data_IF_396180676584
#
_entry.id   IF_396180676584
#
_cell.length_a   1.000
_cell.length_b   1.000
_cell.length_c   1.000
_cell.angle_alpha   90.00
_cell.angle_beta   90.00
_cell.angle_gamma   90.00
#
_symmetry.space_group_name_H-M   'P 1'
#
loop_
_entity.id
_entity.type
_entity.pdbx_description
1 polymer ?
#
# COMPACT_ATOMS: atom_id res chain seq x y z
N UNK A 1 -9.26 26.38 1.57
CA UNK A 1 -9.93 27.40 0.41
C UNK A 1 -8.42 27.49 -0.09
N UNK A 2 -8.15 26.79 -1.00
CA UNK A 2 -7.05 27.74 -2.18
C UNK A 2 -7.41 26.68 -3.70
N UNK A 3 -8.15 27.29 -4.91
CA UNK A 3 -8.84 27.38 -5.65
C UNK A 3 -6.99 27.31 -6.92
N UNK A 4 -5.53 27.29 -6.62
CA UNK A 4 -4.63 26.87 -7.09
C UNK A 4 -4.55 26.20 -7.68
N UNK A 5 -5.29 25.44 -9.26
CA UNK A 5 -5.16 24.43 -9.84
C UNK A 5 -3.78 24.12 -10.19
N UNK A 6 -3.24 25.07 -10.49
CA UNK A 6 -1.80 25.24 -11.11
C UNK A 6 -1.00 24.57 -10.25
N UNK A 7 -0.51 24.40 -8.72
CA UNK A 7 -0.21 24.20 -7.82
C UNK A 7 -0.85 22.82 -7.17
N UNK A 8 -1.82 22.57 -7.08
CA UNK A 8 -2.02 21.48 -7.19
C UNK A 8 -1.68 20.29 -8.26
N UNK A 9 -1.96 20.11 -9.81
CA UNK A 9 -1.44 19.76 -10.76
C UNK A 9 0.27 19.56 -10.42
N UNK A 10 1.35 20.51 -10.12
CA UNK A 10 2.49 20.60 -9.64
C UNK A 10 2.57 19.42 -8.64
N UNK A 11 2.03 19.69 -7.68
CA UNK A 11 1.77 18.87 -6.37
C UNK A 11 1.54 17.38 -6.64
N UNK A 12 0.83 17.20 -7.53
CA UNK A 12 0.24 15.89 -8.20
C UNK A 12 0.86 15.08 -9.06
N UNK A 13 2.11 15.71 -10.04
CA UNK A 13 2.72 15.13 -10.88
C UNK A 13 4.18 14.66 -9.68
N UNK A 14 4.99 15.52 -8.82
CA UNK A 14 5.52 15.53 -8.22
C UNK A 14 5.21 14.29 -6.87
N UNK A 15 4.32 14.41 -6.07
CA UNK A 15 4.14 13.19 -5.63
C UNK A 15 3.78 11.75 -6.22
N UNK A 16 3.53 12.03 -7.05
CA UNK A 16 3.13 10.86 -7.83
C UNK A 16 4.67 10.37 -8.80
N UNK A 17 5.45 11.12 -8.90
CA UNK A 17 6.98 10.30 -9.00
C UNK A 17 7.97 10.37 -8.12
N UNK A 18 7.44 10.87 -6.62
CA UNK A 18 8.42 10.76 -5.69
C UNK A 18 7.82 9.12 -4.92
N UNK A 19 6.76 9.01 -5.06
CA UNK A 19 5.95 7.29 -4.98
C UNK A 19 6.30 6.60 -5.67
N UNK A 20 6.31 7.12 -6.74
CA UNK A 20 7.16 5.63 -7.59
C UNK A 20 8.21 5.59 -7.77
N UNK A 21 8.95 6.21 -7.38
CA UNK A 21 10.62 6.25 -6.83
C UNK A 21 10.97 5.25 -5.52
N UNK A 22 10.27 5.57 -4.44
CA UNK A 22 10.07 5.14 -2.94
C UNK A 22 9.87 4.32 -3.42
N UNK A 23 8.71 3.83 -4.34
CA UNK A 23 8.09 2.52 -3.99
C UNK A 23 8.97 1.55 -5.21
N UNK A 24 9.97 1.65 -6.14
CA UNK A 24 10.98 1.63 -6.76
C UNK A 24 12.09 0.87 -5.81
N UNK A 25 12.32 1.93 -4.99
CA UNK A 25 13.84 2.20 -4.44
C UNK A 25 13.43 0.67 -3.17
N UNK A 26 12.22 0.75 -2.99
CA UNK A 26 11.90 0.00 -1.93
C UNK A 26 11.75 -1.58 -2.12
N UNK A 27 11.28 -1.70 -3.57
CA UNK A 27 11.01 -3.03 -4.27
C UNK A 27 12.47 -3.69 -4.76
N UNK A 28 13.46 -2.44 -5.20
CA UNK A 28 14.50 -3.36 -5.42
C UNK A 28 15.47 -3.56 -4.46
N UNK A 29 15.15 -2.77 -2.93
CA UNK A 29 15.84 -2.92 -2.02
C UNK A 29 15.22 -4.28 -1.14
N UNK A 30 14.22 -5.07 -1.72
CA UNK A 30 13.37 -6.05 -1.53
C UNK A 30 14.45 -7.31 -1.85
N UNK A 31 14.18 -6.94 -3.36
CA UNK A 31 14.54 -8.34 -4.23
C UNK A 31 15.81 -8.22 -3.80
N UNK A 32 17.16 -7.07 -3.62
CA UNK A 32 18.48 -7.75 -3.19
C UNK A 32 18.76 -8.11 -1.88
N UNK A 33 18.13 -7.27 -0.47
CA UNK A 33 18.13 -7.90 0.29
C UNK A 33 17.17 -8.86 0.80
N UNK A 34 16.12 -9.56 -0.24
CA UNK A 34 14.94 -10.20 0.81
C UNK A 34 15.14 -11.75 1.27
N UNK A 35 16.46 -12.22 0.82
CA UNK A 35 17.01 -13.42 1.90
C UNK A 35 17.50 -13.19 3.07
N UNK A 36 17.91 -11.72 3.14
CA UNK A 36 18.90 -11.07 4.76
C UNK A 36 17.21 -10.78 5.39
N UNK A 37 16.22 -10.32 5.04
CA UNK A 37 14.89 -9.82 5.56
C UNK A 37 14.35 -11.22 5.75
N UNK A 38 14.34 -12.55 5.04
CA UNK A 38 13.26 -13.87 5.80
C UNK A 38 14.26 -14.34 6.64
N UNK A 39 15.38 -14.55 6.93
CA UNK A 39 16.68 -14.63 7.64
C UNK A 39 16.39 -14.14 9.56
N UNK A 40 16.16 -12.70 9.07
CA UNK A 40 16.02 -12.13 10.38
C UNK A 40 14.89 -11.97 10.74
N UNK A 41 13.85 -12.30 9.79
CA UNK A 41 12.37 -12.67 10.02
C UNK A 41 12.45 -14.64 11.21
N UNK A 42 13.38 -14.78 10.91
CA UNK A 42 14.14 -16.19 11.87
C UNK A 42 12.61 -17.56 10.90
N UNK A 43 12.58 -16.96 9.39
CA UNK A 43 11.53 -18.45 8.68
C UNK A 43 12.00 -19.72 8.39
N UNK A 44 11.37 -20.71 8.70
CA UNK A 44 11.57 -21.94 9.07
C UNK A 44 12.26 -22.62 7.57
N UNK A 45 13.50 -23.32 7.31
CA UNK A 45 14.28 -23.49 6.23
C UNK A 45 13.26 -24.13 4.85
N UNK A 46 12.42 -24.91 5.46
CA UNK A 46 11.52 -25.55 4.56
C UNK A 46 10.65 -24.17 4.30
N UNK A 47 9.88 -22.99 4.48
CA UNK A 47 9.73 -22.36 4.20
C UNK A 47 9.89 -21.21 3.38
N UNK A 48 11.28 -21.10 3.25
CA UNK A 48 11.97 -19.60 2.88
C UNK A 48 12.30 -19.53 1.90
N UNK A 49 12.23 -20.64 0.52
CA UNK A 49 11.54 -20.83 -0.68
C UNK A 49 10.47 -20.28 -1.05
N UNK A 50 9.69 -20.60 -0.67
CA UNK A 50 7.87 -20.09 -0.83
C UNK A 50 8.09 -18.62 0.02
N UNK A 51 8.60 -18.20 0.72
CA UNK A 51 8.61 -16.52 1.27
C UNK A 51 9.56 -16.09 0.31
N UNK A 52 10.43 -16.28 -0.24
CA UNK A 52 11.40 -15.39 -0.90
C UNK A 52 10.21 -15.43 -2.07
N UNK A 53 10.40 -16.27 -2.92
CA UNK A 53 8.99 -15.94 -4.33
C UNK A 53 7.74 -15.30 -3.73
N UNK A 54 7.04 -15.40 -2.90
CA UNK A 54 6.05 -14.54 -2.20
C UNK A 54 6.70 -12.73 -1.96
N UNK A 55 7.87 -12.52 -1.01
CA UNK A 55 7.91 -11.81 -0.92
C UNK A 55 8.91 -10.75 -2.60
N UNK A 56 9.57 -11.70 -3.27
CA UNK A 56 10.04 -10.53 -4.71
C UNK A 56 8.38 -10.12 -5.53
N UNK A 57 7.31 -10.77 -5.31
CA UNK A 57 5.92 -10.37 -5.48
C UNK A 57 5.60 -9.51 -5.32
N UNK A 58 5.90 -9.57 -3.62
CA UNK A 58 5.30 -8.10 -3.35
C UNK A 58 5.93 -6.65 -3.31
N UNK A 59 7.56 -7.05 -3.72
CA UNK A 59 8.19 -5.76 -4.38
C UNK A 59 7.55 -5.66 -5.74
N UNK A 60 7.41 -6.33 -6.34
CA UNK A 60 6.58 -5.69 -7.39
C UNK A 60 5.26 -5.16 -7.36
N UNK A 61 4.77 -5.58 -6.47
CA UNK A 61 3.49 -4.59 -6.36
C UNK A 61 3.45 -3.66 -4.74
N UNK A 62 4.34 -3.12 -4.48
CA UNK A 62 4.68 -2.40 -4.21
C UNK A 62 4.75 -1.03 -4.92
N UNK A 63 5.46 -1.68 -5.82
CA UNK A 63 5.85 0.27 -7.00
C UNK A 63 3.99 0.36 -7.72
N UNK A 64 3.06 -0.88 -7.65
CA UNK A 64 1.75 -0.84 -7.60
C UNK A 64 1.25 -0.14 -6.95
N UNK A 65 1.85 -0.17 -5.76
CA UNK A 65 0.43 0.95 -4.48
C UNK A 65 0.77 1.72 -4.33
N UNK A 66 2.26 2.19 -4.78
CA UNK A 66 2.98 3.03 -4.51
C UNK A 66 2.06 4.53 -5.71
N UNK A 67 1.50 3.91 -6.54
CA UNK A 67 0.96 4.77 -7.90
C UNK A 67 -0.62 5.01 -7.50
N UNK A 68 -1.26 3.84 -7.18
CA UNK A 68 -2.40 3.30 -6.86
C UNK A 68 -2.75 4.41 -5.74
N UNK A 69 -1.91 3.96 -4.48
CA UNK A 69 -2.39 5.24 -3.62
C UNK A 69 -2.42 6.81 -4.13
N UNK A 70 -1.44 7.34 -4.76
CA UNK A 70 -1.26 8.83 -5.15
C UNK A 70 -2.32 8.72 -6.14
N UNK A 71 -2.65 7.88 -6.99
CA UNK A 71 -3.97 7.80 -8.39
C UNK A 71 -5.75 8.12 -7.24
N UNK A 72 -5.76 7.43 -6.46
CA UNK A 72 -7.02 7.40 -5.13
C UNK A 72 -6.83 8.71 -4.46
N UNK A 73 -5.38 9.32 -4.31
CA UNK A 73 -5.38 10.19 -3.68
C UNK A 73 -6.13 12.00 -4.40
N UNK A 74 -5.17 11.96 -5.49
CA UNK A 74 -6.10 12.85 -6.79
C UNK A 74 -7.37 12.70 -6.80
N UNK A 75 -8.06 11.65 -7.58
CA UNK A 75 -9.11 11.74 -7.86
C UNK A 75 -10.00 11.68 -6.38
N UNK A 76 -9.85 11.38 -5.31
CA UNK A 76 -10.42 11.89 -3.70
C UNK A 76 -10.34 13.41 -3.77
N UNK A 77 -9.28 14.24 -4.57
CA UNK A 77 -9.14 15.86 -4.01
C UNK A 77 -10.22 16.13 -4.94
N UNK A 78 -10.80 15.94 -5.87
CA UNK A 78 -11.50 16.13 -6.70
C UNK A 78 -13.20 15.75 -7.20
N UNK A 79 -13.43 15.32 -5.64
CA UNK A 79 -14.61 15.47 -5.09
C UNK A 79 -15.34 14.18 -6.01
N UNK A 80 -14.21 13.55 -6.23
CA UNK A 80 -14.58 11.90 -6.86
C UNK A 80 -14.27 10.20 -6.19
N UNK A 81 -14.78 10.83 -4.55
CA UNK A 81 -14.35 9.63 -3.46
C UNK A 81 -14.91 8.50 -4.10
N UNK A 82 -16.50 8.43 -4.64
CA UNK A 82 -17.53 7.19 -4.58
C UNK A 82 -16.58 6.46 -5.58
N UNK A 83 -16.08 6.73 -6.51
CA UNK A 83 -15.24 6.11 -7.97
C UNK A 83 -13.77 5.11 -7.23
N UNK A 84 -13.24 6.30 -6.37
CA UNK A 84 -12.07 5.76 -5.42
C UNK A 84 -12.16 4.46 -4.83
N UNK A 85 -13.57 4.61 -3.96
CA UNK A 85 -13.90 3.40 -3.17
C UNK A 85 -14.59 2.06 -3.71
N UNK A 86 -15.49 2.64 -4.77
CA UNK A 86 -16.06 1.65 -5.73
C UNK A 86 -14.85 0.44 -6.44
N UNK A 87 -13.66 1.22 -6.74
CA UNK A 87 -12.33 0.20 -7.29
C UNK A 87 -11.90 -0.10 -5.94
N UNK A 88 -11.52 0.42 -4.76
CA UNK A 88 -11.16 -0.04 -3.95
C UNK A 88 -11.77 -1.34 -3.47
N UNK A 89 -13.10 -1.45 -3.44
CA UNK A 89 -14.57 -2.55 -3.12
C UNK A 89 -14.21 -3.29 -4.00
N UNK A 90 -14.21 -3.43 -5.03
CA UNK A 90 -13.56 -4.47 -6.37
C UNK A 90 -12.52 -4.80 -6.41
N UNK A 91 -11.17 -4.51 -5.84
CA UNK A 91 -10.43 -4.74 -5.69
C UNK A 91 -10.15 -5.62 -4.91
N UNK A 92 -10.88 -5.46 -3.73
CA UNK A 92 -11.04 -6.45 -2.18
C UNK A 92 -11.57 -7.85 -2.34
N UNK A 93 -12.54 -7.70 -3.99
CA UNK A 93 -13.35 -8.84 -3.77
C UNK A 93 -12.73 -9.34 -5.18
N UNK A 94 -12.05 -8.81 -5.72
CA UNK A 94 -11.15 -9.68 -6.56
C UNK A 94 -9.92 -10.71 -5.87
N UNK A 95 -8.98 -10.21 -4.86
CA UNK A 95 -8.65 -10.68 -4.53
C UNK A 95 -8.61 -11.53 -3.12
N UNK A 96 -10.28 -11.22 -2.56
CA UNK A 96 -10.61 -12.66 -2.05
C UNK A 96 -11.35 -13.64 -2.60
N UNK A 97 -11.73 -13.18 -3.87
CA UNK A 97 -12.16 -14.34 -4.58
C UNK A 97 -10.66 -15.28 -5.12
N UNK A 98 -10.00 -14.75 -5.79
CA UNK A 98 -8.23 -14.99 -6.35
C UNK A 98 -7.48 -15.54 -4.74
N UNK A 99 -7.73 -15.47 -3.72
CA UNK A 99 -7.26 -16.14 -2.96
C UNK A 99 -7.82 -17.31 -2.13
N UNK A 100 -9.16 -17.45 -2.48
CA UNK A 100 -10.00 -18.25 -2.42
C UNK A 100 -9.63 -19.40 -2.99
N UNK A 101 -9.72 -18.85 -4.37
CA UNK A 101 -9.72 -20.07 -5.59
C UNK A 101 -8.07 -21.07 -5.40
N UNK A 102 -6.85 -19.98 -5.24
CA UNK A 102 -5.82 -20.32 -5.00
C UNK A 102 -5.49 -21.45 -3.82
N UNK A 103 -6.12 -21.15 -3.15
CA UNK A 103 -6.28 -21.78 -1.61
C UNK A 103 -6.81 -23.36 -1.63
N UNK A 104 -7.76 -23.63 -2.71
CA UNK A 104 -8.41 -24.39 -2.50
C UNK A 104 -8.29 -25.25 -3.81
N UNK A 105 -8.15 -24.75 -4.54
CA UNK A 105 -7.48 -25.41 -6.28
C UNK A 105 -6.13 -25.63 -6.24
N UNK A 106 -5.10 -25.00 -5.94
CA UNK A 106 -3.93 -24.72 -6.37
C UNK A 106 -2.98 -25.14 -5.09
N UNK A 107 -1.90 -26.21 -5.98
CA UNK A 107 -1.21 -26.70 -4.22
C UNK A 107 -0.17 -25.57 -4.25
N UNK A 108 0.02 -24.59 -5.13
CA UNK A 108 0.76 -23.02 -4.88
C UNK A 108 0.48 -22.03 -3.88
N UNK A 109 0.35 -22.65 -3.03
CA UNK A 109 -0.65 -21.54 -2.09
C UNK A 109 -0.22 -20.11 -1.65
N UNK A 110 1.15 -19.93 -1.63
CA UNK A 110 1.53 -18.83 -1.85
C UNK A 110 2.19 -18.39 -2.70
N UNK A 111 2.43 -18.74 -4.15
CA UNK A 111 3.05 -18.22 -5.19
C UNK A 111 1.29 -17.48 -6.05
N UNK A 112 0.33 -18.39 -6.13
CA UNK A 112 -1.40 -18.00 -6.81
C UNK A 112 -1.80 -16.74 -5.73
N UNK A 113 -1.55 -16.66 -4.73
CA UNK A 113 -2.05 -15.25 -3.82
C UNK A 113 -1.83 -14.25 -3.91
N UNK A 114 0.19 -14.52 -4.16
CA UNK A 114 0.70 -13.26 -4.81
C UNK A 114 0.26 -12.73 -6.50
N UNK A 115 -0.31 -13.79 -7.18
CA UNK A 115 -0.18 -13.35 -8.23
C UNK A 115 -1.69 -12.74 -8.44
N UNK A 116 -2.55 -13.43 -7.88
CA UNK A 116 -3.95 -12.77 -7.44
C UNK A 116 -3.86 -11.14 -7.16
N UNK A 117 -3.13 -10.78 -6.01
CA UNK A 117 -2.49 -9.71 -5.64
C UNK A 117 -2.65 -8.39 -6.57
N UNK A 118 -1.41 -9.23 -7.13
CA UNK A 118 -0.35 -8.60 -8.30
C UNK A 118 -1.89 -8.05 -9.54
N UNK A 119 -2.45 -9.24 -9.69
CA UNK A 119 -3.51 -8.53 -11.46
C UNK A 119 -4.69 -7.85 -10.63
N UNK A 120 -5.14 -8.33 -9.55
CA UNK A 120 -5.97 -7.51 -8.96
C UNK A 120 -5.56 -5.73 -8.42
N UNK A 121 -4.85 -5.45 -8.57
CA UNK A 121 -3.69 -4.29 -8.46
C UNK A 121 -3.54 -3.82 -9.55
N UNK A 122 -3.01 -3.94 -10.25
CA UNK A 122 -2.86 -4.10 -12.18
C UNK A 122 -4.38 -3.35 -12.44
N UNK A 123 -5.28 -4.21 -12.07
CA UNK A 123 -7.08 -4.06 -12.50
C UNK A 123 -6.85 -2.65 -11.83
N UNK A 124 -6.86 -2.82 -10.89
CA UNK A 124 -7.65 -1.01 -10.05
C UNK A 124 -6.70 -0.04 -10.51
N UNK A 125 -5.28 -0.17 -10.98
CA UNK A 125 -4.17 1.09 -11.67
C UNK A 125 -5.11 1.36 -12.87
N UNK A 126 -5.21 0.64 -13.64
CA UNK A 126 -6.11 0.64 -14.69
C UNK A 126 -6.94 1.09 -14.76
N UNK A 127 -8.00 0.82 -13.94
CA UNK A 127 -9.62 1.34 -13.59
C UNK A 127 -9.38 3.08 -13.31
N UNK A 128 -8.71 3.04 -12.07
CA UNK A 128 -8.37 4.93 -11.77
C UNK A 128 -7.73 5.68 -12.81
N UNK A 129 -6.35 5.13 -13.79
CA UNK A 129 -6.50 5.79 -14.84
C UNK A 129 -7.63 6.07 -16.07
N UNK A 130 -8.31 5.29 -16.30
CA UNK A 130 -9.36 5.67 -17.49
C UNK A 130 -10.12 6.31 -16.31
N UNK A 131 -10.66 6.35 -14.95
CA UNK A 131 -11.57 7.48 -14.21
C UNK A 131 -10.28 8.71 -14.34
N UNK A 132 -9.61 8.93 -14.33
CA UNK A 132 -8.45 9.73 -14.53
C UNK A 132 -8.48 10.55 -15.62
N UNK A 133 -8.14 9.80 -16.79
CA UNK A 133 -7.92 10.31 -18.37
C UNK A 133 -9.45 10.70 -18.94
N UNK A 134 -10.36 10.12 -18.55
CA UNK A 134 -11.85 10.05 -19.33
C UNK A 134 -13.14 11.19 -18.48
N UNK A 135 -13.03 11.01 -17.12
CA UNK A 135 -13.67 11.73 -16.14
C UNK A 135 -13.23 13.23 -15.60
N UNK A 136 -11.90 12.78 -15.39
CA UNK A 136 -10.88 14.48 -15.18
C UNK A 136 -10.31 15.43 -16.26
N UNK A 137 -10.43 14.64 -17.18
CA UNK A 137 -9.77 15.73 -18.59
C UNK A 137 -8.30 15.47 -18.38
N UNK A 138 -7.75 15.28 -17.48
CA UNK A 138 -6.06 15.62 -16.48
C UNK A 138 -5.38 14.85 -17.75
N UNK A 139 -4.27 15.48 -18.14
CA UNK A 139 -3.59 14.99 -19.32
C UNK A 139 -2.29 15.00 -18.35
N UNK A 140 -1.96 14.18 -17.65
CA UNK A 140 -0.73 13.87 -17.19
C UNK A 140 0.62 14.07 -18.03
N UNK A 141 0.88 15.10 -17.94
CA UNK A 141 2.40 15.22 -18.69
C UNK A 141 3.03 14.54 -18.38
N UNK A 142 4.06 13.43 -18.62
CA UNK A 142 5.22 12.97 -18.16
C UNK A 142 6.01 13.69 -18.61
N UNK A 143 6.42 15.01 -18.88
CA UNK A 143 7.49 16.05 -19.38
C UNK A 143 7.21 17.07 -18.34
N UNK A 144 6.18 17.14 -17.58
CA UNK A 144 6.12 18.18 -16.29
C UNK A 144 6.32 17.45 -15.04
N UNK A 145 6.45 15.58 -15.15
CA UNK A 145 6.84 14.97 -13.89
C UNK A 145 8.44 15.06 -13.37
N UNK A 146 9.38 15.33 -14.90
CA UNK A 146 10.45 15.65 -14.49
C UNK A 146 11.40 16.71 -14.09
N UNK A 147 10.17 17.74 -14.20
CA UNK A 147 10.40 19.13 -13.45
C UNK A 147 10.74 19.27 -11.16
N UNK A 148 11.38 18.12 -11.10
CA UNK A 148 11.51 18.08 -9.70
C UNK A 148 11.37 19.84 -9.11
N UNK A 149 11.19 20.73 -8.30
CA UNK A 149 11.36 21.29 -7.60
C UNK A 149 11.65 20.96 -6.23
N UNK A 150 12.68 21.05 -5.52
CA UNK A 150 13.39 20.69 -4.41
C UNK A 150 13.31 21.19 -3.20
N UNK A 151 12.46 22.44 -3.39
CA UNK A 151 11.54 22.92 -2.08
C UNK A 151 10.49 22.15 -2.15
N UNK A 152 9.47 21.62 -2.58
CA UNK A 152 8.31 21.25 -2.88
C UNK A 152 8.49 19.37 -2.54
N UNK A 153 9.35 19.12 -2.87
CA UNK A 153 10.47 17.65 -2.68
C UNK A 153 10.45 17.52 -1.31
N UNK A 154 10.98 18.65 -0.56
CA UNK A 154 11.61 18.63 0.47
C UNK A 154 10.51 18.61 1.39
N UNK A 155 9.75 19.23 1.58
CA UNK A 155 8.14 19.35 2.43
C UNK A 155 7.10 18.41 2.08
N UNK A 156 7.38 17.70 0.96
CA UNK A 156 6.26 16.14 0.99
C UNK A 156 7.20 15.25 1.56
N UNK A 157 8.82 14.78 1.71
CA UNK A 157 9.36 14.19 2.14
C UNK A 157 9.61 14.58 3.26
N UNK A 158 9.39 15.76 3.98
CA UNK A 158 9.56 15.76 5.33
C UNK A 158 8.25 15.57 6.25
N UNK A 159 7.08 15.33 5.56
CA UNK A 159 5.56 15.68 6.01
C UNK A 159 5.79 14.03 6.20
N UNK A 160 5.93 13.67 4.90
CA UNK A 160 5.87 12.00 4.51
C UNK A 160 6.60 11.02 5.19
N UNK A 161 8.08 11.47 5.22
CA UNK A 161 9.18 11.03 6.21
C UNK A 161 8.65 10.95 8.18
N UNK A 162 8.14 11.63 8.82
CA UNK A 162 7.63 12.26 10.10
C UNK A 162 6.23 10.63 10.14
N UNK A 163 5.36 11.15 8.96
CA UNK A 163 4.29 9.75 9.00
C UNK A 163 4.60 8.77 9.03
N UNK A 164 5.63 8.51 8.33
CA UNK A 164 6.20 6.49 7.98
C UNK A 164 7.20 6.63 9.44
N UNK A 165 7.70 7.30 9.84
CA UNK A 165 8.59 7.09 10.80
C UNK A 165 7.50 6.98 12.56
N UNK A 166 6.10 8.06 12.34
CA UNK A 166 5.33 7.43 13.16
C UNK A 166 4.80 6.07 13.29
N UNK A 167 4.54 5.43 11.63
CA UNK A 167 3.94 4.52 11.38
C UNK A 167 5.07 3.23 11.72
N UNK A 168 6.57 3.31 11.55
CA UNK A 168 7.32 2.25 11.83
C UNK A 168 7.62 2.22 13.58
N UNK A 169 7.63 3.81 14.50
CA UNK A 169 7.53 3.53 15.76
C UNK A 169 6.51 2.58 16.46
N UNK A 170 5.44 2.99 15.67
CA UNK A 170 4.06 2.26 16.19
C UNK A 170 4.20 0.54 15.67
N UNK A 171 4.53 0.42 14.76
CA UNK A 171 4.76 -1.08 14.27
C UNK A 171 5.85 -1.84 15.29
N UNK A 172 6.79 -1.19 15.44
CA UNK A 172 7.81 -1.26 16.09
C UNK A 172 7.57 -1.86 17.50
N UNK A 173 7.02 -0.84 18.22
CA UNK A 173 6.55 -0.95 19.54
C UNK A 173 5.37 -2.28 19.54
N UNK A 174 4.46 -2.17 18.43
CA UNK A 174 3.33 -2.90 18.41
C UNK A 174 4.08 -4.55 18.22
N UNK A 175 5.51 -4.74 17.51
CA UNK A 175 5.80 -6.15 17.04
C UNK A 175 6.40 -6.58 18.47
N UNK A 176 7.22 -5.53 19.39
CA UNK A 176 7.41 -5.70 20.78
C UNK A 176 6.36 -6.24 21.94
N UNK A 177 5.35 -5.42 21.74
CA UNK A 177 4.26 -6.02 22.76
C UNK A 177 3.96 -7.20 21.89
N UNK A 178 3.76 -7.84 20.94
CA UNK A 178 3.11 -9.01 20.60
C UNK A 178 4.22 -10.12 20.55
N UNK A 179 5.82 -10.07 20.46
CA UNK A 179 6.57 -11.07 20.93
C UNK A 179 6.69 -11.09 22.58
N UNK A 180 5.86 -10.05 23.28
CA UNK A 180 5.94 -10.27 24.81
C UNK A 180 4.88 -11.40 25.02
N UNK A 181 3.56 -11.15 24.00
CA UNK A 181 1.94 -12.13 24.68
C UNK A 181 2.74 -13.38 23.56
N UNK A 182 3.67 -13.39 22.95
CA UNK A 182 3.95 -15.18 22.31
C UNK A 182 4.49 -15.50 23.16
N UNK A 183 5.71 -14.81 23.70
CA UNK A 183 5.96 -15.90 24.51
C UNK A 183 5.18 -16.36 26.20
N UNK A 184 4.01 -15.92 26.40
CA UNK A 184 3.46 -16.19 27.28
C UNK A 184 2.52 -17.57 27.37
N UNK A 185 2.60 -18.39 25.73
CA UNK A 185 1.74 -19.01 25.53
C UNK A 185 0.96 -19.03 24.06
N UNK A 186 0.57 -20.05 23.02
CA UNK A 186 -0.58 -19.81 22.43
C UNK A 186 -1.47 -19.47 22.16
N UNK A 187 -2.12 -19.84 23.66
CA UNK A 187 -3.66 -19.60 23.96
C UNK A 187 -3.66 -18.04 24.07
N UNK A 188 -2.60 -17.38 24.61
CA UNK A 188 -2.67 -15.60 24.81
C UNK A 188 -2.08 -15.13 23.76
N UNK A 189 -1.36 -15.65 22.93
CA UNK A 189 -1.17 -15.42 21.06
C UNK A 189 -2.76 -15.06 20.54
N UNK A 190 -3.42 -16.40 20.50
CA UNK A 190 -4.48 -16.32 19.66
C UNK A 190 -5.51 -15.46 20.42
N UNK A 191 -5.61 -15.14 21.50
CA UNK A 191 -6.55 -14.25 21.90
C UNK A 191 -6.22 -12.59 21.28
N UNK A 192 -4.69 -12.48 21.70
CA UNK A 192 -4.15 -10.56 20.95
C UNK A 192 -4.38 -10.56 20.08
N UNK A 193 -4.49 -11.72 18.99
CA UNK A 193 -4.77 -11.48 17.78
C UNK A 193 -6.23 -11.34 17.81
N UNK A 194 -7.27 -11.46 17.82
CA UNK A 194 -8.48 -11.78 17.93
C UNK A 194 -9.11 -10.14 18.23
N UNK A 195 -8.17 -9.60 19.54
CA UNK A 195 -8.48 -8.69 20.25
C UNK A 195 -8.13 -7.46 19.34
N UNK A 196 -6.49 -7.63 18.88
CA UNK A 196 -5.99 -6.82 17.72
C UNK A 196 -6.73 -6.54 16.31
N UNK A 197 -7.71 -7.21 15.74
CA UNK A 197 -8.47 -7.67 14.66
C UNK A 197 -9.69 -6.92 15.33
N UNK A 198 -10.25 -6.84 16.22
CA UNK A 198 -11.67 -6.17 16.99
C UNK A 198 -11.14 -4.73 17.16
N UNK A 199 -10.08 -4.41 17.18
CA UNK A 199 -9.61 -3.37 17.58
C UNK A 199 -9.22 -2.06 16.54
N UNK A 200 -8.48 -2.55 15.42
CA UNK A 200 -8.72 -2.42 14.12
C UNK A 200 -10.23 -2.12 13.72
N UNK A 201 -11.50 -2.51 13.85
CA UNK A 201 -12.77 -2.51 13.15
C UNK A 201 -13.02 -1.20 13.73
N UNK A 202 -13.09 -1.10 15.10
CA UNK A 202 -13.24 -0.02 15.68
C UNK A 202 -12.63 1.37 15.67
N UNK A 203 -11.20 1.22 14.85
CA UNK A 203 -10.23 2.38 14.56
C UNK A 203 -10.72 2.38 12.83
N UNK A 204 -11.23 1.93 12.30
CA UNK A 204 -12.12 1.59 11.13
C UNK A 204 -12.45 2.97 10.89
N UNK A 205 -13.37 3.24 11.61
CA UNK A 205 -15.12 4.32 12.43
C UNK A 205 -14.02 5.77 12.10
N UNK A 206 -12.95 5.60 12.77
CA UNK A 206 -12.29 7.16 13.18
C UNK A 206 -11.10 7.50 12.01
N UNK A 207 -10.54 6.32 11.34
CA UNK A 207 -9.97 6.53 10.58
C UNK A 207 -10.97 6.93 9.36
N UNK A 208 -12.06 6.83 8.84
CA UNK A 208 -12.75 7.16 7.85
C UNK A 208 -13.57 8.22 8.14
N UNK A 209 -13.76 8.84 9.63
CA UNK A 209 -14.12 10.08 9.80
C UNK A 209 -12.62 10.81 9.76
N UNK A 210 -11.62 10.79 9.67
CA UNK A 210 -10.58 11.65 9.44
C UNK A 210 -10.21 11.60 8.25
N UNK A 211 -10.77 11.08 7.13
CA UNK A 211 -10.38 10.94 5.85
C UNK A 211 -11.52 11.81 5.51
N UNK A 212 -12.79 11.80 6.12
CA UNK A 212 -13.94 12.41 5.45
C UNK A 212 -13.39 13.81 5.51
N UNK A 213 -13.01 14.47 6.97
CA UNK A 213 -12.96 15.57 7.24
C UNK A 213 -11.05 16.51 6.18
N UNK A 214 -10.86 15.88 5.66
CA UNK A 214 -9.69 16.05 4.78
C UNK A 214 -10.32 16.14 2.92
N UNK A 215 -11.17 16.11 2.73
CA UNK A 215 -11.98 16.36 1.36
C UNK A 215 -12.61 17.31 1.63
#
# INVERSE_FOLDING_TARGET
GAKDHVLARKVIHQSLFLNALLGFVCGALILWHGKYLLYLLKIPQELLKDSEIYLHMLAICLFFDAIGIVLAAIVRVYNMAYWVMLIGFLMDIVVICGNYYVLHHTKSELFGVGLSNIFARIVAIVALLVILFYKLKIHLKIKEMIKLEKEVLKKVLNIGGFSAGENLLWIVQYTIAFAFVASLGEASLSVQTIYFQISMLIMLIGQATSIANEI
#
